data_IF_522773796739
#
_entry.id   IF_522773796739
#
_cell.length_a   1.000
_cell.length_b   1.000
_cell.length_c   1.000
_cell.angle_alpha   90.00
_cell.angle_beta   90.00
_cell.angle_gamma   90.00
#
_symmetry.space_group_name_H-M   'P 1'
#
loop_
_entity.id
_entity.type
_entity.pdbx_description
1 polymer ?
#
# COMPACT_ATOMS: atom_id res chain seq x y z
N UNK A 1 0.74 0.76 -16.77
CA UNK A 1 0.74 1.77 -18.15
C UNK A 1 0.72 2.91 -18.16
N UNK A 2 1.99 3.32 -19.05
CA UNK A 2 2.20 5.02 -19.12
C UNK A 2 2.05 4.92 -20.87
N UNK A 3 1.51 3.98 -21.48
CA UNK A 3 1.39 4.66 -22.67
C UNK A 3 0.27 5.27 -22.92
N UNK A 4 -0.11 6.02 -24.18
CA UNK A 4 -0.96 7.37 -24.47
C UNK A 4 -1.88 6.77 -24.57
N UNK A 5 -2.32 4.76 -25.78
CA UNK A 5 -3.32 3.92 -25.68
C UNK A 5 -3.80 3.09 -24.78
N UNK A 6 -3.12 2.85 -23.64
CA UNK A 6 -3.50 1.91 -22.45
C UNK A 6 -2.77 0.80 -22.93
N UNK A 7 -2.11 0.41 -23.71
CA UNK A 7 -2.36 -0.95 -24.48
C UNK A 7 -2.09 -1.82 -22.91
N UNK A 8 -1.36 -2.23 -22.11
CA UNK A 8 -1.32 -2.84 -21.02
C UNK A 8 -2.88 -3.26 -20.72
N UNK A 9 -3.69 -2.26 -19.96
CA UNK A 9 -5.04 -1.87 -20.19
C UNK A 9 -5.69 -3.01 -20.86
N UNK A 10 -5.41 -2.81 -22.26
CA UNK A 10 -6.67 -3.44 -23.08
C UNK A 10 -6.17 -4.72 -23.32
N UNK A 11 -4.88 -5.04 -23.25
CA UNK A 11 -4.49 -6.64 -23.01
C UNK A 11 -5.20 -7.50 -22.19
N UNK A 12 -5.24 -6.79 -20.70
CA UNK A 12 -5.95 -7.29 -19.47
C UNK A 12 -7.15 -7.46 -19.76
N UNK A 13 -8.02 -6.65 -20.71
CA UNK A 13 -9.24 -6.27 -20.07
C UNK A 13 -9.87 -7.21 -21.78
N UNK A 14 -9.23 -7.25 -22.68
CA UNK A 14 -9.67 -8.26 -23.82
C UNK A 14 -9.17 -9.57 -24.26
N UNK A 15 -7.97 -9.70 -23.97
CA UNK A 15 -7.06 -10.95 -23.70
C UNK A 15 -7.51 -11.83 -22.70
N UNK A 16 -7.24 -11.40 -21.41
CA UNK A 16 -7.47 -12.24 -20.10
C UNK A 16 -9.40 -12.35 -19.63
N UNK A 17 -9.26 -10.79 -19.51
CA UNK A 17 -10.98 -10.82 -19.22
C UNK A 17 -11.93 -11.41 -20.33
N UNK A 18 -11.19 -11.68 -21.73
CA UNK A 18 -12.28 -11.87 -22.85
C UNK A 18 -13.07 -10.65 -23.22
N UNK A 19 -13.10 -9.29 -22.93
CA UNK A 19 -14.08 -8.07 -23.22
C UNK A 19 -13.79 -7.97 -24.92
N UNK A 20 -14.87 -8.20 -25.36
CA UNK A 20 -14.91 -8.32 -26.89
C UNK A 20 -14.04 -7.52 -27.39
N UNK A 21 -14.37 -5.68 -27.07
CA UNK A 21 -13.82 -4.63 -27.65
C UNK A 21 -13.42 -3.55 -26.37
N UNK A 22 -13.01 -2.60 -26.37
CA UNK A 22 -12.75 -1.56 -25.23
C UNK A 22 -12.34 -0.62 -25.79
N UNK A 23 -12.86 0.84 -25.87
CA UNK A 23 -12.63 2.37 -26.71
C UNK A 23 -11.47 2.90 -25.44
N UNK A 24 -10.48 3.21 -25.89
CA UNK A 24 -9.67 4.48 -24.89
C UNK A 24 -10.72 4.72 -23.96
N UNK A 25 -11.33 5.56 -24.17
CA UNK A 25 -12.71 6.08 -23.11
C UNK A 25 -12.89 4.88 -21.83
N UNK A 26 -13.17 3.46 -22.00
CA UNK A 26 -13.17 2.75 -21.63
C UNK A 26 -11.64 2.30 -20.69
N UNK A 27 -10.95 2.33 -21.47
CA UNK A 27 -9.55 1.85 -20.59
C UNK A 27 -9.09 2.93 -19.56
N UNK A 28 -9.32 3.78 -19.69
CA UNK A 28 -9.12 5.23 -19.16
C UNK A 28 -9.98 5.10 -17.95
N UNK A 29 -11.19 4.94 -17.88
CA UNK A 29 -12.18 4.84 -17.33
C UNK A 29 -11.17 3.79 -16.00
N UNK A 30 -11.63 2.68 -16.52
CA UNK A 30 -11.23 1.48 -15.68
C UNK A 30 -9.57 2.15 -15.09
N UNK A 31 -8.46 2.13 -16.11
CA UNK A 31 -7.22 2.98 -15.35
C UNK A 31 -7.50 3.96 -13.63
N UNK A 32 -8.49 4.33 -13.99
CA UNK A 32 -8.79 5.85 -12.74
C UNK A 32 -9.67 5.16 -11.62
N UNK A 33 -10.42 4.18 -11.87
CA UNK A 33 -11.44 3.44 -11.00
C UNK A 33 -9.98 2.77 -10.26
N UNK A 34 -8.95 2.13 -10.88
CA UNK A 34 -8.12 1.09 -10.07
C UNK A 34 -7.66 1.62 -9.23
N UNK A 35 -7.01 3.52 -9.89
CA UNK A 35 -5.96 3.81 -8.99
C UNK A 35 -6.85 4.60 -8.12
N UNK A 36 -8.14 4.86 -8.17
CA UNK A 36 -8.98 5.48 -6.75
C UNK A 36 -9.27 4.46 -5.60
N UNK A 37 -9.17 3.30 -5.99
CA UNK A 37 -9.41 1.31 -5.00
C UNK A 37 -7.79 2.06 -4.23
N UNK A 38 -6.49 2.03 -5.09
CA UNK A 38 -5.18 1.85 -4.33
C UNK A 38 -4.84 2.84 -3.77
N UNK A 39 -5.38 4.61 -3.90
CA UNK A 39 -5.28 5.53 -3.12
C UNK A 39 -6.58 5.43 -1.60
N UNK A 40 -7.37 5.04 -2.15
CA UNK A 40 -8.48 4.83 -0.69
C UNK A 40 -8.08 3.95 0.06
N UNK A 41 -7.29 2.62 -0.37
CA UNK A 41 -6.74 1.24 0.42
C UNK A 41 -5.70 1.73 0.65
N UNK A 42 -4.93 2.44 0.84
CA UNK A 42 -3.33 3.39 1.44
C UNK A 42 -3.94 4.24 2.23
N UNK A 43 -4.77 4.54 2.01
CA UNK A 43 -5.31 5.76 3.07
C UNK A 43 -6.20 5.82 3.97
N UNK A 44 -7.05 4.22 4.01
CA UNK A 44 -7.53 3.65 5.27
C UNK A 44 -6.77 2.91 5.85
N UNK A 45 -5.64 2.29 5.50
CA UNK A 45 -4.39 1.48 5.78
C UNK A 45 -3.62 2.55 6.88
N UNK A 46 -3.32 3.87 6.31
CA UNK A 46 -2.78 5.26 7.30
C UNK A 46 -3.60 5.12 8.51
N UNK A 47 -4.79 5.54 7.98
CA UNK A 47 -5.79 5.59 9.48
C UNK A 47 -5.33 4.41 10.82
N UNK A 48 -5.37 3.05 10.31
CA UNK A 48 -5.48 2.38 10.87
C UNK A 48 -3.63 1.95 12.12
N UNK A 49 -2.95 2.54 10.85
CA UNK A 49 -1.30 2.93 11.45
C UNK A 49 -1.09 4.09 12.69
N UNK A 50 -2.07 5.43 12.01
CA UNK A 50 -2.05 6.57 12.92
C UNK A 50 -2.66 5.86 14.08
N UNK A 51 -3.67 5.19 14.32
CA UNK A 51 -4.52 4.65 15.09
C UNK A 51 -3.93 4.07 16.70
N UNK A 52 -3.22 3.26 16.01
CA UNK A 52 -2.56 2.62 16.72
C UNK A 52 -1.13 3.47 17.42
N UNK A 53 -0.62 4.32 16.87
CA UNK A 53 0.54 4.90 16.90
C UNK A 53 0.04 5.85 18.48
N UNK A 54 -1.14 6.42 18.40
CA UNK A 54 -1.71 7.05 19.18
C UNK A 54 -2.47 6.56 20.40
N UNK A 55 -2.89 5.40 20.33
CA UNK A 55 -3.17 4.32 21.39
C UNK A 55 -2.17 4.13 21.99
N UNK A 56 -0.82 3.49 21.75
CA UNK A 56 0.05 3.24 22.03
C UNK A 56 1.31 4.60 22.88
N UNK A 57 0.60 5.97 22.18
CA UNK A 57 1.73 7.04 23.00
C UNK A 57 2.90 7.08 22.11
N UNK A 58 2.97 6.81 21.00
CA UNK A 58 4.37 6.28 19.98
C UNK A 58 4.39 7.39 18.89
N UNK A 59 3.88 8.68 18.93
CA UNK A 59 4.13 10.09 17.97
C UNK A 59 5.26 10.79 18.25
N UNK A 60 6.32 10.27 19.19
CA UNK A 60 7.68 10.78 19.73
C UNK A 60 8.64 10.21 18.56
N UNK A 61 8.35 8.64 17.96
CA UNK A 61 9.09 8.03 17.02
C UNK A 61 8.48 6.66 17.11
N UNK A 62 8.38 6.45 15.93
CA UNK A 62 8.24 4.62 15.23
C UNK A 62 8.47 4.12 14.35
N UNK A 63 9.07 2.83 14.09
CA UNK A 63 9.49 2.43 12.73
C UNK A 63 8.30 1.02 12.49
N UNK A 64 7.19 1.64 11.82
CA UNK A 64 6.22 0.49 11.37
C UNK A 64 6.66 -0.43 9.54
N UNK A 65 6.87 -1.77 10.52
CA UNK A 65 7.28 -2.49 9.37
C UNK A 65 6.09 -3.10 8.45
N UNK A 66 6.32 -2.77 6.96
CA UNK A 66 5.14 -3.33 5.82
C UNK A 66 5.81 -4.51 5.08
N UNK A 67 4.94 -5.57 5.05
CA UNK A 67 5.34 -7.30 4.31
C UNK A 67 5.02 -6.26 3.00
N UNK A 68 5.17 -7.41 1.82
CA UNK A 68 5.38 -7.74 0.66
C UNK A 68 4.19 -7.24 -0.12
N UNK A 69 3.30 -7.61 0.17
CA UNK A 69 1.67 -7.55 -0.27
C UNK A 69 1.29 -6.03 -0.32
N UNK A 70 2.13 -5.04 0.27
CA UNK A 70 2.03 -3.61 -0.06
C UNK A 70 2.76 -2.70 -1.06
N UNK A 71 3.87 -3.36 -1.13
CA UNK A 71 5.12 -3.00 -2.26
C UNK A 71 4.46 -2.99 -3.74
N UNK A 72 3.51 -4.52 -4.24
CA UNK A 72 3.18 -4.74 -5.36
C UNK A 72 2.99 -3.94 -5.77
N UNK A 73 1.75 -3.03 -5.17
CA UNK A 73 0.90 -2.07 -5.74
C UNK A 73 1.61 -0.48 -6.12
N UNK A 74 1.77 -0.07 -7.44
CA UNK A 74 2.40 1.14 -7.83
C UNK A 74 2.19 2.40 -6.81
N UNK A 75 3.16 2.73 -5.99
CA UNK A 75 3.17 3.93 -5.38
C UNK A 75 2.15 3.92 -3.92
N UNK A 76 1.76 2.82 -3.53
CA UNK A 76 0.86 2.74 -2.59
C UNK A 76 2.20 3.43 -1.46
N UNK A 77 3.24 2.50 -0.73
CA UNK A 77 3.73 3.19 0.23
C UNK A 77 3.89 5.16 0.23
N UNK A 78 4.35 5.52 -0.67
CA UNK A 78 3.61 7.12 -0.87
C UNK A 78 2.42 7.51 -0.80
N UNK A 79 1.65 6.78 -1.76
CA UNK A 79 -0.18 7.72 -0.90
C UNK A 79 -0.24 7.05 1.04
N UNK A 80 0.45 6.49 1.06
CA UNK A 80 0.14 5.88 2.65
C UNK A 80 1.03 7.12 3.58
N UNK A 81 2.04 7.00 3.19
CA UNK A 81 2.91 8.83 3.55
C UNK A 81 2.33 9.67 3.54
N UNK A 82 2.15 10.05 2.17
CA UNK A 82 1.14 11.23 2.41
C UNK A 82 -0.01 11.45 3.15
N UNK A 83 -0.74 10.76 3.59
CA UNK A 83 -2.29 10.05 4.59
C UNK A 83 -1.48 10.53 5.70
N UNK A 84 -0.52 9.72 6.33
CA UNK A 84 -0.01 9.99 7.00
C UNK A 84 0.31 11.04 8.06
N UNK A 85 1.37 11.98 6.66
CA UNK A 85 1.30 13.40 6.79
C UNK A 85 -0.26 14.04 7.09
N UNK A 86 -0.87 14.02 6.41
CA UNK A 86 -2.17 14.78 6.55
C UNK A 86 -2.85 14.83 7.76
N UNK A 87 -2.77 13.54 8.70
CA UNK A 87 -3.36 12.82 9.56
C UNK A 87 -2.60 13.49 10.92
N UNK A 88 -1.30 13.73 10.77
CA UNK A 88 -0.05 13.95 11.77
C UNK A 88 0.98 15.47 11.78
N UNK A 89 0.71 15.99 10.78
CA UNK A 89 1.17 17.11 10.24
C UNK A 89 2.70 16.77 10.24
N UNK A 90 3.81 17.62 11.21
CA UNK A 90 4.80 17.47 11.31
C UNK A 90 5.07 16.36 12.04
N UNK A 91 4.47 15.54 13.11
CA UNK A 91 4.80 14.80 13.39
C UNK A 91 5.02 13.67 12.90
N UNK A 92 4.93 13.16 11.61
CA UNK A 92 4.66 12.23 10.50
C UNK A 92 6.15 12.05 10.17
N UNK A 93 7.17 13.15 10.04
CA UNK A 93 8.52 12.78 10.87
C UNK A 93 8.98 12.01 11.47
N UNK A 94 8.60 11.52 12.24
CA UNK A 94 8.69 10.72 13.13
C UNK A 94 8.63 9.32 13.14
N UNK A 95 7.62 9.20 11.92
CA UNK A 95 6.97 7.62 11.92
C UNK A 95 8.17 7.22 10.32
N UNK A 96 8.47 6.09 10.45
CA UNK A 96 9.19 5.49 9.40
C UNK A 96 8.70 4.02 8.62
N UNK A 97 8.03 3.61 7.83
CA UNK A 97 7.83 3.04 6.85
C UNK A 97 8.79 2.11 5.88
N UNK A 98 9.22 1.34 7.22
CA UNK A 98 10.24 0.24 5.95
C UNK A 98 9.43 -0.86 5.47
N UNK A 99 10.08 -1.63 4.59
CA UNK A 99 9.82 -2.57 4.06
C UNK A 99 10.36 -3.84 4.78
N UNK A 100 9.60 -4.92 5.24
CA UNK A 100 10.43 -6.33 5.46
C UNK A 100 9.96 -7.40 4.56
N UNK A 101 10.70 -8.27 4.04
CA UNK A 101 10.84 -9.24 2.95
C UNK A 101 10.11 -10.69 3.81
N UNK A 102 10.80 -11.06 5.38
CA UNK A 102 10.69 -12.24 5.57
C UNK A 102 10.09 -11.80 7.05
N UNK A 103 9.18 -11.05 7.86
CA UNK A 103 8.55 -10.89 8.45
C UNK A 103 8.30 -12.18 9.66
N UNK A 104 7.26 -13.12 8.93
CA UNK A 104 6.14 -14.17 9.20
C UNK A 104 7.64 -15.38 9.56
N UNK A 105 8.38 -15.46 9.01
CA UNK A 105 9.31 -16.63 9.13
C UNK A 105 10.53 -16.25 10.25
N UNK A 106 11.07 -15.08 10.80
CA UNK A 106 11.87 -14.69 10.95
C UNK A 106 11.20 -13.94 12.50
N UNK A 107 10.15 -13.54 12.45
CA UNK A 107 9.34 -13.76 13.66
C UNK A 107 9.01 -15.14 14.29
N UNK A 108 8.40 -15.93 13.76
CA UNK A 108 7.82 -17.42 13.97
C UNK A 108 9.61 -17.42 14.97
N UNK A 109 10.52 -17.98 14.29
CA UNK A 109 11.87 -18.25 14.98
C UNK A 109 12.09 -17.59 16.36
N UNK A 110 12.17 -16.16 16.22
CA UNK A 110 12.44 -15.38 17.81
C UNK A 110 11.16 -15.67 18.50
N UNK A 111 10.13 -16.20 18.05
CA UNK A 111 8.94 -16.21 19.23
C UNK A 111 9.24 -17.74 20.22
N UNK A 112 9.60 -18.79 19.03
CA UNK A 112 9.96 -19.93 19.28
C UNK A 112 11.19 -20.09 20.38
N UNK A 113 12.35 -19.41 19.77
CA UNK A 113 13.51 -19.39 20.47
C UNK A 113 13.10 -18.69 22.04
N UNK A 114 12.51 -17.94 22.38
CA UNK A 114 12.23 -17.07 23.62
C UNK A 114 11.36 -18.12 24.41
N UNK A 115 10.38 -18.83 23.84
CA UNK A 115 9.49 -19.88 24.71
C UNK A 115 10.06 -20.94 25.16
N UNK A 116 11.67 -21.28 24.65
CA UNK A 116 12.47 -22.28 25.15
C UNK A 116 13.80 -22.21 26.43
N UNK A 117 13.09 -20.56 26.50
CA UNK A 117 13.87 -20.10 27.83
C UNK A 117 13.21 -20.05 29.32
#
# INVERSE_FOLDING_TARGET
DYSIELSDTKLILQDLLLIPSTTLSDRRIVRRIVELVGIRSARLTACGVVALLNQMNKLDGCTVAVDNFINDYPHFINRMRDAIHELLGSFSENVNLIHTKDGSSVGTSIIASMVNE
#
